data_IF_761857107907
#
_entry.id   IF_761857107907
#
_cell.length_a   1.000
_cell.length_b   1.000
_cell.length_c   1.000
_cell.angle_alpha   90.00
_cell.angle_beta   90.00
_cell.angle_gamma   90.00
#
_symmetry.space_group_name_H-M   'P 1'
#
loop_
_entity.id
_entity.type
_entity.pdbx_description
1 polymer ?
#
# COMPACT_ATOMS: atom_id res chain seq x y z
N UNK A 1 11.22 -6.75 -15.94
CA UNK A 1 10.96 -8.11 -16.75
C UNK A 1 10.84 -9.03 -16.00
N UNK A 2 12.11 -9.89 -15.98
CA UNK A 2 12.34 -11.29 -15.19
C UNK A 2 11.31 -11.21 -13.48
N UNK A 3 11.86 -9.74 -12.60
CA UNK A 3 11.33 -9.84 -11.14
C UNK A 3 9.89 -9.54 -11.10
N UNK A 4 9.71 -9.08 -12.31
CA UNK A 4 7.94 -8.45 -12.55
C UNK A 4 7.52 -10.24 -12.92
N UNK A 5 8.06 -11.14 -13.47
CA UNK A 5 7.46 -12.03 -13.99
C UNK A 5 7.08 -12.84 -13.19
N UNK A 6 8.36 -13.30 -12.32
CA UNK A 6 8.66 -13.57 -11.25
C UNK A 6 7.37 -13.60 -10.13
N UNK A 7 7.70 -12.42 -9.59
CA UNK A 7 6.50 -11.85 -8.85
C UNK A 7 4.81 -12.23 -9.37
N UNK A 8 4.66 -12.29 -10.37
CA UNK A 8 3.53 -12.45 -11.27
C UNK A 8 3.24 -14.26 -11.03
N UNK A 9 4.14 -15.08 -10.90
CA UNK A 9 4.09 -16.17 -11.15
C UNK A 9 3.92 -16.88 -9.43
N UNK A 10 4.49 -16.29 -8.18
CA UNK A 10 4.29 -16.44 -6.99
C UNK A 10 2.80 -15.88 -6.27
N UNK A 11 2.57 -14.63 -7.14
CA UNK A 11 1.17 -14.01 -6.97
C UNK A 11 0.21 -15.49 -7.42
N UNK A 12 0.29 -16.12 -8.53
CA UNK A 12 -0.77 -17.09 -9.29
C UNK A 12 -0.59 -18.34 -8.97
N UNK A 13 1.14 -18.72 -8.44
CA UNK A 13 0.64 -19.77 -7.76
C UNK A 13 -0.05 -19.77 -6.15
N UNK A 14 0.01 -18.77 -5.77
CA UNK A 14 -0.94 -18.37 -3.93
C UNK A 14 -2.17 -18.56 -3.94
N UNK A 15 -2.67 -17.91 -5.32
CA UNK A 15 -4.07 -18.00 -5.69
C UNK A 15 -4.37 -19.56 -5.92
N UNK A 16 -3.99 -20.12 -6.72
CA UNK A 16 -4.10 -21.59 -7.05
C UNK A 16 -4.44 -22.58 -5.64
N UNK A 17 -3.43 -22.10 -4.60
CA UNK A 17 -2.91 -22.99 -3.62
C UNK A 17 -4.32 -22.03 -2.63
N UNK A 18 -5.03 -21.00 -2.57
CA UNK A 18 -5.88 -20.84 -1.46
C UNK A 18 -6.95 -20.97 -2.05
N UNK A 19 -7.63 -21.39 -3.19
CA UNK A 19 -8.66 -21.98 -3.88
C UNK A 19 -8.73 -23.36 -4.22
N UNK A 20 -7.39 -23.87 -3.21
CA UNK A 20 -7.23 -25.37 -3.85
C UNK A 20 -7.31 -25.79 -4.72
N UNK A 21 -6.99 -25.41 -6.28
CA UNK A 21 -6.77 -25.38 -7.71
C UNK A 21 -5.50 -26.80 -7.93
N UNK A 22 -5.81 -27.86 -8.16
CA UNK A 22 -4.72 -29.15 -7.94
C UNK A 22 -4.09 -29.14 -9.94
N UNK A 23 -2.63 -28.50 -9.73
CA UNK A 23 -2.05 -28.25 -11.22
C UNK A 23 -2.44 -29.60 -12.43
N UNK A 24 -3.21 -30.60 -11.67
CA UNK A 24 -3.21 -32.07 -12.77
C UNK A 24 -4.40 -32.29 -12.95
N UNK A 25 -5.33 -31.66 -13.58
CA UNK A 25 -6.26 -31.91 -14.27
C UNK A 25 -5.82 -31.56 -15.81
N UNK A 26 -5.79 -32.70 -16.67
CA UNK A 26 -5.37 -32.11 -18.39
C UNK A 26 -6.62 -31.11 -18.59
N UNK A 27 -6.96 -30.33 -18.12
CA UNK A 27 -7.86 -28.94 -18.49
C UNK A 27 -7.19 -27.71 -18.01
N UNK A 28 -6.08 -27.78 -17.11
CA UNK A 28 -5.99 -26.68 -16.63
C UNK A 28 -5.27 -25.30 -17.21
N UNK A 29 -5.97 -24.51 -17.23
CA UNK A 29 -4.55 -23.00 -18.28
C UNK A 29 -3.62 -22.83 -17.74
N UNK A 30 -3.37 -23.39 -16.54
CA UNK A 30 -2.22 -23.11 -15.60
C UNK A 30 -0.56 -23.68 -16.58
N UNK A 31 -0.36 -24.90 -17.26
CA UNK A 31 0.69 -25.20 -17.93
C UNK A 31 0.43 -24.15 -19.01
N UNK A 32 -0.49 -24.06 -20.00
CA UNK A 32 -0.62 -22.91 -20.93
C UNK A 32 0.34 -21.20 -20.23
N UNK A 33 -0.15 -20.80 -19.37
CA UNK A 33 -0.16 -19.50 -18.86
C UNK A 33 1.41 -19.35 -18.40
N UNK A 34 2.01 -20.61 -17.85
CA UNK A 34 3.15 -20.82 -17.22
C UNK A 34 4.27 -20.74 -18.12
N UNK A 35 4.12 -21.61 -19.39
CA UNK A 35 4.82 -21.76 -20.55
C UNK A 35 4.56 -20.61 -21.83
N UNK A 36 3.92 -19.65 -21.61
CA UNK A 36 3.65 -18.61 -22.33
C UNK A 36 4.23 -17.42 -21.39
N UNK A 37 4.11 -17.30 -20.15
CA UNK A 37 5.31 -16.57 -19.21
C UNK A 37 6.74 -16.88 -19.80
N UNK A 38 7.38 -18.45 -19.62
CA UNK A 38 8.48 -18.66 -19.71
C UNK A 38 8.99 -18.32 -21.30
N UNK A 39 8.12 -17.90 -22.06
CA UNK A 39 8.24 -17.13 -23.44
C UNK A 39 8.94 -15.81 -23.63
N UNK A 40 7.75 -15.09 -22.90
CA UNK A 40 7.80 -13.66 -22.31
C UNK A 40 8.69 -13.15 -21.53
N UNK A 41 9.64 -14.44 -20.77
CA UNK A 41 10.58 -14.20 -20.03
C UNK A 41 11.97 -13.98 -21.05
N UNK A 42 11.92 -15.00 -21.80
CA UNK A 42 13.13 -14.93 -23.04
C UNK A 42 13.07 -14.03 -24.29
N UNK A 43 11.89 -13.22 -24.26
CA UNK A 43 11.54 -12.42 -25.81
C UNK A 43 12.47 -11.30 -25.27
N UNK A 44 13.61 -10.83 -26.13
CA UNK A 44 14.11 -9.98 -26.62
C UNK A 44 13.80 -8.30 -26.25
N UNK A 45 12.87 -8.32 -27.48
CA UNK A 45 12.28 -7.20 -27.84
C UNK A 45 10.88 -6.75 -26.31
N UNK A 46 11.03 -5.59 -25.90
CA UNK A 46 10.58 -5.10 -25.20
C UNK A 46 8.91 -5.08 -25.79
N UNK A 47 8.78 -4.18 -26.86
CA UNK A 47 7.39 -4.34 -26.87
C UNK A 47 6.60 -5.75 -27.43
N UNK A 48 6.81 -6.75 -27.43
CA UNK A 48 6.45 -7.62 -27.91
C UNK A 48 6.15 -8.28 -26.27
N UNK A 49 6.94 -8.13 -25.31
CA UNK A 49 6.78 -8.91 -23.92
C UNK A 49 5.85 -7.74 -23.32
N UNK A 50 5.92 -6.61 -23.53
CA UNK A 50 4.60 -5.85 -22.94
C UNK A 50 3.23 -5.99 -23.32
N UNK A 51 3.16 -6.46 -24.99
CA UNK A 51 1.85 -6.62 -25.54
C UNK A 51 1.52 -8.18 -25.30
N UNK A 52 2.55 -9.22 -25.17
CA UNK A 52 2.20 -10.91 -24.35
C UNK A 52 1.94 -10.31 -22.77
N UNK A 53 2.19 -9.51 -22.12
CA UNK A 53 2.11 -9.40 -20.59
C UNK A 53 0.57 -9.22 -20.48
N UNK A 54 0.18 -7.88 -21.54
CA UNK A 54 -1.21 -7.53 -21.77
C UNK A 54 -2.48 -8.97 -22.13
N UNK A 55 -2.09 -9.60 -23.21
CA UNK A 55 -2.89 -10.66 -23.31
C UNK A 55 -2.77 -11.71 -22.32
N UNK A 56 -1.54 -12.03 -21.77
CA UNK A 56 -1.75 -13.03 -20.45
C UNK A 56 -2.40 -12.48 -19.11
N UNK A 57 -1.93 -11.16 -18.85
CA UNK A 57 -3.15 -10.18 -18.27
C UNK A 57 -5.03 -10.53 -18.32
N UNK A 58 -4.89 -10.50 -19.39
CA UNK A 58 -6.42 -10.35 -19.67
C UNK A 58 -7.04 -12.04 -19.78
N UNK A 59 -6.06 -12.89 -20.27
CA UNK A 59 -6.50 -14.56 -20.00
C UNK A 59 -6.44 -14.75 -18.78
N UNK A 60 -5.84 -14.21 -17.57
CA UNK A 60 -5.90 -14.42 -16.38
C UNK A 60 -7.07 -13.79 -15.98
N UNK A 61 -7.48 -12.43 -16.10
CA UNK A 61 -8.22 -12.03 -15.64
C UNK A 61 -9.77 -12.91 -15.90
N UNK A 62 -9.95 -13.27 -17.68
CA UNK A 62 -11.04 -13.84 -17.78
C UNK A 62 -11.03 -15.67 -17.07
N UNK A 63 -9.98 -16.14 -17.19
CA UNK A 63 -10.07 -17.15 -16.31
C UNK A 63 -10.20 -16.78 -14.20
N UNK A 64 -9.79 -16.05 -13.65
CA UNK A 64 -10.43 -15.83 -12.32
C UNK A 64 -11.96 -15.12 -13.06
N UNK A 65 -12.40 -14.85 -13.48
CA UNK A 65 -14.04 -15.04 -13.96
C UNK A 65 -14.99 -16.21 -14.09
N UNK A 66 -14.18 -17.30 -14.11
CA UNK A 66 -14.18 -18.49 -14.01
C UNK A 66 -14.47 -19.35 -13.37
N UNK A 67 -13.40 -19.47 -12.91
CA UNK A 67 -13.29 -19.96 -11.39
C UNK A 67 -13.62 -19.46 -10.02
N UNK A 68 -13.78 -17.78 -9.92
CA UNK A 68 -14.02 -17.47 -8.32
C UNK A 68 -15.12 -16.63 -9.12
N UNK A 69 -16.35 -17.09 -8.92
CA UNK A 69 -17.40 -15.34 -9.04
C UNK A 69 -17.17 -14.62 -8.03
N UNK A 70 -16.41 -14.90 -6.96
CA UNK A 70 -16.34 -13.37 -6.24
C UNK A 70 -15.41 -12.65 -6.69
N UNK A 71 -14.63 -13.28 -7.72
CA UNK A 71 -13.71 -12.03 -8.05
C UNK A 71 -13.62 -10.59 -8.69
N UNK A 72 -15.31 -11.17 -9.25
CA UNK A 72 -15.84 -10.23 -10.25
C UNK A 72 -15.89 -8.86 -9.46
N UNK A 73 -15.58 -7.35 -10.28
CA UNK A 73 -16.29 -6.47 -9.76
C UNK A 73 -17.30 -6.39 -9.05
N UNK A 74 -17.88 -5.82 -7.82
CA UNK A 74 -19.27 -5.72 -7.62
C UNK A 74 -19.68 -5.38 -8.11
N UNK A 75 -19.97 -4.91 -9.14
CA UNK A 75 -20.67 -4.35 -10.69
C UNK A 75 -21.08 -5.95 -11.16
N UNK A 76 -19.87 -6.63 -11.46
CA UNK A 76 -20.64 -7.95 -12.36
C UNK A 76 -20.79 -9.03 -11.25
N UNK A 77 -20.65 -8.75 -9.41
CA UNK A 77 -21.07 -10.25 -8.54
C UNK A 77 -22.59 -9.61 -8.28
N UNK A 78 -23.04 -8.15 -8.71
CA UNK A 78 -24.57 -8.04 -8.15
C UNK A 78 -25.10 -7.94 -9.65
N UNK A 79 -24.72 -8.31 -10.70
CA UNK A 79 -25.58 -8.03 -11.70
C UNK A 79 -25.51 -9.60 -12.57
N UNK A 80 -25.10 -10.33 -12.52
CA UNK A 80 -24.64 -12.22 -12.57
C UNK A 80 -25.56 -12.91 -11.64
N UNK A 81 -26.61 -12.45 -10.78
CA UNK A 81 -27.69 -13.43 -9.91
C UNK A 81 -28.67 -12.98 -11.18
N UNK A 82 -28.81 -12.38 -12.33
CA UNK A 82 -29.92 -12.39 -13.04
C UNK A 82 -29.42 -12.08 -14.56
N UNK A 83 -28.31 -12.83 -14.93
CA UNK A 83 -27.98 -12.50 -16.56
C UNK A 83 -29.18 -13.50 -17.56
N UNK A 84 -30.52 -13.37 -17.52
CA UNK A 84 -30.85 -13.62 -18.79
C UNK A 84 -31.27 -12.46 -19.30
N UNK A 85 -30.76 -12.13 -20.83
CA UNK A 85 -30.65 -10.93 -21.17
C UNK A 85 -32.33 -10.61 -21.33
N UNK A 86 -33.39 -11.31 -21.14
CA UNK A 86 -34.65 -10.23 -21.42
C UNK A 86 -34.97 -9.42 -20.43
N UNK A 87 -34.57 -9.31 -19.00
CA UNK A 87 -34.60 -8.34 -17.78
C UNK A 87 -33.97 -7.60 -17.73
N UNK A 88 -32.79 -7.00 -18.50
CA UNK A 88 -32.39 -5.59 -18.40
C UNK A 88 -32.84 -4.85 -18.34
N UNK A 89 -33.88 -4.36 -19.89
CA UNK A 89 -34.84 -2.99 -20.11
C UNK A 89 -35.67 -3.16 -19.09
N UNK A 90 -36.20 -4.22 -18.13
CA UNK A 90 -37.41 -4.16 -16.78
C UNK A 90 -36.58 -4.16 -15.32
N UNK A 91 -35.00 -4.23 -15.03
CA UNK A 91 -33.78 -3.65 -14.41
C UNK A 91 -34.18 -2.30 -14.35
N UNK A 92 -33.83 -1.78 -15.95
CA UNK A 92 -33.27 0.00 -16.22
C UNK A 92 -34.61 0.62 -15.88
N UNK A 93 -35.53 0.09 -15.81
CA UNK A 93 -37.05 0.78 -15.89
C UNK A 93 -37.33 1.21 -14.31
N UNK A 94 -37.34 -0.15 -13.40
CA UNK A 94 -37.60 -0.09 -12.36
C UNK A 94 -36.54 0.86 -11.22
N UNK A 95 -35.21 0.75 -11.96
CA UNK A 95 -34.34 1.79 -11.46
C UNK A 95 -34.48 3.03 -11.71
N UNK A 96 -35.32 3.82 -12.94
CA UNK A 96 -35.53 4.90 -13.02
C UNK A 96 -36.67 5.34 -12.32
N UNK A 97 -37.33 4.39 -12.10
CA UNK A 97 -38.95 4.74 -11.29
C UNK A 97 -38.41 5.05 -9.77
N UNK A 98 -37.31 3.69 -9.22
CA UNK A 98 -37.03 4.13 -8.00
C UNK A 98 -36.20 5.49 -7.83
N UNK A 99 -35.80 5.96 -8.72
CA UNK A 99 -34.57 7.11 -8.57
C UNK A 99 -35.94 8.03 -8.70
N UNK A 100 -36.83 7.99 -9.64
CA UNK A 100 -37.86 9.29 -9.01
C UNK A 100 -38.80 9.15 -7.70
N UNK A 101 -39.38 8.16 -7.73
CA UNK A 101 -39.70 7.78 -6.45
C UNK A 101 -38.83 9.08 -5.13
N UNK A 102 -37.77 8.55 -4.83
CA UNK A 102 -36.74 8.73 -3.86
C UNK A 102 -37.00 10.87 -4.62
N UNK A 103 -36.76 11.29 -5.60
CA UNK A 103 -36.82 12.64 -6.08
C UNK A 103 -38.34 13.15 -5.58
N UNK A 104 -39.49 12.32 -5.78
CA UNK A 104 -40.39 12.74 -5.84
C UNK A 104 -40.75 13.09 -3.88
N UNK A 105 -40.43 12.38 -3.13
CA UNK A 105 -40.70 11.66 -1.56
C UNK A 105 -39.67 13.43 -1.19
N UNK A 106 -38.37 13.77 -1.71
CA UNK A 106 -37.39 14.53 -1.65
C UNK A 106 -37.90 15.89 -1.80
N UNK A 107 -39.20 15.92 -2.83
CA UNK A 107 -39.38 16.93 -3.16
C UNK A 107 -40.64 17.71 -2.24
N UNK A 108 -41.24 16.68 -1.71
CA UNK A 108 -42.46 16.98 -0.96
C UNK A 108 -42.24 16.47 0.83
N UNK A 109 -40.92 16.39 0.95
CA UNK A 109 -40.84 15.70 2.49
C UNK A 109 -38.88 16.43 2.56
N UNK A 110 -38.85 17.78 2.16
CA UNK A 110 -37.18 18.20 1.77
C UNK A 110 -36.19 17.68 3.17
N UNK A 111 -36.76 17.73 4.23
CA UNK A 111 -36.05 16.94 5.66
C UNK A 111 -36.42 16.01 5.82
N UNK A 112 -36.32 15.30 5.45
CA UNK A 112 -36.40 13.44 5.17
C UNK A 112 -34.93 12.96 5.40
N UNK A 113 -34.52 12.65 6.63
CA UNK A 113 -32.87 12.52 6.59
C UNK A 113 -32.99 11.33 5.95
N UNK A 114 -33.61 9.99 6.20
CA UNK A 114 -33.44 8.85 5.80
C UNK A 114 -33.43 8.19 4.56
N UNK A 115 -34.64 9.24 4.05
CA UNK A 115 -35.03 8.74 2.77
C UNK A 115 -33.63 9.20 1.80
N UNK A 116 -32.77 10.79 2.03
CA UNK A 116 -31.52 10.88 1.78
C UNK A 116 -30.68 9.60 1.51
N UNK A 117 -30.68 8.95 3.19
CA UNK A 117 -29.52 8.18 3.38
C UNK A 117 -29.93 6.94 2.34
N UNK A 118 -31.41 6.58 2.13
CA UNK A 118 -31.54 5.59 1.18
C UNK A 118 -31.11 5.76 -0.20
N UNK A 119 -31.64 6.87 -0.47
CA UNK A 119 -31.23 7.58 -2.14
C UNK A 119 -29.57 7.72 -2.19
N UNK A 120 -28.86 8.21 -1.56
CA UNK A 120 -27.09 7.89 -0.93
C UNK A 120 -26.91 6.68 -1.31
N UNK A 121 -27.54 5.86 -1.12
CA UNK A 121 -27.16 4.03 -0.64
C UNK A 121 -27.25 3.82 -2.32
N UNK A 122 -28.36 3.51 -2.68
CA UNK A 122 -29.09 3.37 -3.94
C UNK A 122 -28.24 3.98 -5.34
N UNK A 123 -27.66 5.40 -4.88
CA UNK A 123 -26.62 5.78 -5.96
C UNK A 123 -25.54 4.95 -5.65
N UNK A 124 -25.05 4.90 -4.81
CA UNK A 124 -23.31 3.85 -4.36
C UNK A 124 -23.66 2.73 -5.03
N UNK A 125 -24.80 1.66 -5.55
CA UNK A 125 -24.88 0.45 -5.80
C UNK A 125 -25.34 0.69 -7.34
N UNK A 126 -25.46 2.02 -7.69
CA UNK A 126 -25.23 2.21 -9.00
C UNK A 126 -23.99 3.01 -9.31
N UNK A 127 -23.17 2.81 -8.63
CA UNK A 127 -21.43 3.48 -9.00
C UNK A 127 -21.39 4.65 -8.93
N UNK A 128 -22.42 5.68 -8.46
CA UNK A 128 -22.37 6.72 -8.98
C UNK A 128 -21.62 7.81 -7.29
N UNK A 129 -20.83 7.24 -7.29
CA UNK A 129 -20.24 7.61 -5.77
C UNK A 129 -20.02 9.08 -5.53
N UNK A 130 -19.77 10.04 -6.53
CA UNK A 130 -19.90 11.58 -6.06
C UNK A 130 -21.31 12.27 -5.76
N UNK A 131 -22.20 11.52 -6.57
CA UNK A 131 -23.64 11.81 -5.87
C UNK A 131 -24.18 11.12 -4.75
N UNK A 132 -23.48 9.85 -4.56
CA UNK A 132 -23.88 8.70 -2.87
C UNK A 132 -23.25 9.70 -2.12
N UNK A 133 -22.18 10.24 -1.81
CA UNK A 133 -21.25 11.12 -0.83
C UNK A 133 -22.14 12.53 -1.17
N UNK A 134 -22.68 13.27 -1.70
CA UNK A 134 -23.52 14.01 -1.41
C UNK A 134 -24.68 14.19 -0.71
N UNK A 135 -25.45 12.75 -1.22
CA UNK A 135 -26.58 12.57 -0.16
C UNK A 135 -26.45 11.71 1.35
N UNK A 136 -25.52 11.17 1.20
CA UNK A 136 -24.87 10.96 2.97
C UNK A 136 -24.58 12.19 3.43
N UNK A 137 -23.65 12.98 2.97
CA UNK A 137 -23.64 13.84 3.73
C UNK A 137 -25.25 14.87 3.83
N UNK A 138 -25.88 15.09 3.08
CA UNK A 138 -26.89 16.06 3.40
C UNK A 138 -27.75 14.89 3.85
N UNK A 139 -28.02 14.24 4.33
CA UNK A 139 -29.21 13.22 5.26
C UNK A 139 -28.15 13.69 6.90
N UNK A 140 -26.66 13.28 7.12
CA UNK A 140 -26.06 13.69 8.51
C UNK A 140 -26.07 14.86 8.19
N UNK A 141 -26.29 16.20 7.46
CA UNK A 141 -26.59 17.76 7.69
C UNK A 141 -28.33 17.71 8.08
N UNK A 142 -29.21 16.83 7.88
CA UNK A 142 -30.65 17.15 7.70
C UNK A 142 -31.12 16.66 9.02
N UNK A 143 -30.27 15.83 9.35
CA UNK A 143 -30.60 15.15 10.73
C UNK A 143 -30.25 15.85 11.75
N UNK A 144 -29.14 16.37 11.55
CA UNK A 144 -29.35 17.55 12.96
C UNK A 144 -30.09 18.92 13.14
N UNK A 145 -30.84 19.34 11.80
CA UNK A 145 -31.87 20.30 11.51
C UNK A 145 -32.91 19.62 12.81
N UNK A 146 -33.18 21.35 13.58
CA UNK A 146 -34.98 21.17 14.37
C UNK A 146 -35.87 20.79 13.31
N UNK A 147 -35.96 21.00 12.38
CA UNK A 147 -36.98 20.89 11.37
C UNK A 147 -37.06 19.32 10.66
N UNK A 148 -35.78 18.61 10.92
CA UNK A 148 -36.20 17.01 10.61
C UNK A 148 -36.73 16.15 10.70
N UNK A 149 -37.99 15.60 9.62
CA UNK A 149 -39.26 14.82 9.46
C UNK A 149 -38.92 13.65 10.00
N UNK A 150 -37.80 13.04 9.34
CA UNK A 150 -37.79 11.39 9.73
C UNK A 150 -35.54 11.44 10.08
N UNK A 151 -35.36 11.51 11.50
CA UNK A 151 -33.77 11.56 11.65
C UNK A 151 -33.76 10.06 11.45
N UNK A 152 -32.19 9.98 11.28
CA UNK A 152 -31.52 8.81 11.21
C UNK A 152 -31.51 8.19 12.61
N UNK A 153 -31.39 6.78 12.24
CA UNK A 153 -30.79 6.01 13.68
C UNK A 153 -29.14 6.44 13.72
N UNK A 154 -28.52 5.68 14.75
CA UNK A 154 -27.41 5.72 15.38
C UNK A 154 -26.37 4.87 14.36
N UNK A 155 -27.00 4.04 13.73
CA UNK A 155 -26.38 2.51 12.92
C UNK A 155 -26.74 3.68 11.60
N UNK A 156 -27.48 4.40 11.30
CA UNK A 156 -27.80 4.55 9.79
C UNK A 156 -26.61 5.64 10.18
N UNK A 157 -26.26 6.88 10.81
CA UNK A 157 -25.18 7.80 10.85
C UNK A 157 -23.95 7.16 10.63
N UNK A 158 -23.26 6.14 11.18
CA UNK A 158 -22.29 5.56 11.22
C UNK A 158 -21.89 4.82 9.58
N UNK A 159 -23.01 4.36 9.43
CA UNK A 159 -23.20 3.99 8.38
C UNK A 159 -22.88 4.79 7.14
N UNK A 160 -23.33 5.72 7.23
CA UNK A 160 -23.14 6.89 6.40
C UNK A 160 -21.64 7.55 6.13
N UNK A 161 -20.92 7.65 7.22
CA UNK A 161 -19.57 8.15 7.23
C UNK A 161 -18.72 7.02 6.70
N UNK A 162 -19.21 5.33 6.85
CA UNK A 162 -18.74 4.78 6.32
C UNK A 162 -18.89 4.45 4.85
N UNK A 163 -19.95 4.75 4.22
CA UNK A 163 -20.31 4.93 2.54
C UNK A 163 -19.77 5.80 2.36
N UNK A 164 -19.66 7.43 2.81
CA UNK A 164 -18.58 8.39 2.42
C UNK A 164 -17.56 8.25 2.13
N UNK A 165 -16.58 7.17 2.91
CA UNK A 165 -14.81 7.07 3.09
C UNK A 165 -15.18 5.76 1.74
N UNK A 166 -15.87 4.79 2.25
CA UNK A 166 -16.32 4.12 0.70
C UNK A 166 -16.08 4.83 -0.88
N UNK A 167 -16.98 5.42 -1.03
CA UNK A 167 -17.03 6.39 -1.86
C UNK A 167 -16.10 6.98 -2.44
N UNK A 168 -15.56 7.88 -1.44
CA UNK A 168 -14.00 8.37 -1.95
C UNK A 168 -12.86 7.64 -2.58
N UNK A 169 -12.99 6.21 -1.39
CA UNK A 169 -11.78 5.49 -1.97
C UNK A 169 -12.28 4.87 -2.91
N UNK A 170 -13.19 4.43 -3.67
CA UNK A 170 -13.69 4.21 -5.45
C UNK A 170 -13.05 5.42 -6.16
N UNK A 171 -13.80 6.45 -5.74
CA UNK A 171 -13.29 7.55 -6.96
C UNK A 171 -11.84 7.54 -7.03
N UNK A 172 -11.02 7.78 -5.20
CA UNK A 172 -9.68 7.87 -5.56
C UNK A 172 -8.90 6.90 -6.57
N UNK A 173 -9.31 5.61 -6.53
CA UNK A 173 -8.84 4.76 -7.12
C UNK A 173 -9.04 4.56 -8.85
N UNK A 174 -9.89 5.04 -9.07
CA UNK A 174 -10.53 5.68 -10.39
C UNK A 174 -9.95 6.32 -11.06
N UNK A 175 -9.42 7.77 -10.42
CA UNK A 175 -8.25 8.73 -10.52
C UNK A 175 -6.71 7.91 -10.95
N UNK A 176 -6.64 7.41 -9.63
CA UNK A 176 -5.19 6.55 -9.89
C UNK A 176 -5.04 5.88 -11.15
N UNK A 177 -6.23 4.73 -11.27
CA UNK A 177 -6.41 4.06 -12.75
C UNK A 177 -6.41 4.85 -13.92
N UNK A 178 -6.71 5.84 -13.81
CA UNK A 178 -6.36 6.56 -14.68
C UNK A 178 -4.77 7.55 -14.76
N UNK A 179 -4.37 7.88 -13.64
CA UNK A 179 -3.17 8.46 -13.68
C UNK A 179 -2.45 7.27 -14.41
N UNK A 180 -2.15 5.64 -13.85
CA UNK A 180 -1.64 5.04 -14.47
C UNK A 180 -1.63 4.29 -15.74
N UNK A 181 -2.82 5.40 -16.21
CA UNK A 181 -3.05 5.11 -18.15
C UNK A 181 -1.93 6.25 -18.76
N UNK A 182 -2.32 7.16 -17.70
CA UNK A 182 -1.22 8.64 -18.41
C UNK A 182 0.59 8.18 -18.44
N UNK A 183 1.19 8.63 -19.25
CA UNK A 183 2.49 8.41 -19.12
C UNK A 183 2.39 10.09 -19.28
N UNK A 184 3.09 10.41 -17.78
CA UNK A 184 3.39 11.80 -17.47
C UNK A 184 4.59 11.99 -17.60
N UNK A 185 5.43 12.80 -17.65
CA UNK A 185 6.41 13.47 -16.84
C UNK A 185 6.26 14.97 -15.61
N UNK A 186 5.43 14.10 -14.48
CA UNK A 186 5.43 14.67 -13.24
C UNK A 186 6.67 16.37 -13.17
N UNK A 187 7.59 16.07 -12.77
CA UNK A 187 8.31 17.01 -12.71
C UNK A 187 8.03 18.77 -13.34
N UNK A 188 7.30 18.35 -14.36
CA UNK A 188 7.17 19.36 -15.25
C UNK A 188 6.47 20.08 -15.27
N UNK A 189 5.11 20.14 -14.82
CA UNK A 189 3.90 20.44 -13.95
C UNK A 189 4.50 22.09 -12.67
N UNK A 190 4.63 23.32 -13.32
CA UNK A 190 3.71 24.09 -12.41
C UNK A 190 2.80 23.36 -11.61
N UNK A 191 3.30 23.41 -10.25
CA UNK A 191 1.66 23.07 -9.46
C UNK A 191 1.48 24.07 -8.26
N UNK A 192 -0.08 24.54 -8.55
CA UNK A 192 -0.13 25.70 -7.86
C UNK A 192 -1.60 24.33 -6.62
N UNK A 193 -0.29 24.90 -5.35
CA UNK A 193 -0.41 23.85 -4.12
C UNK A 193 0.46 23.08 -4.00
N UNK A 194 0.25 22.23 -3.51
CA UNK A 194 0.65 21.11 -2.62
C UNK A 194 1.18 20.26 -4.11
N UNK A 195 2.26 19.50 -4.24
CA UNK A 195 2.34 18.55 -4.82
C UNK A 195 1.61 16.98 -5.24
N UNK A 196 1.60 16.53 -6.54
CA UNK A 196 0.69 15.27 -6.75
C UNK A 196 1.08 13.98 -5.06
N UNK A 197 3.05 14.28 -5.49
CA UNK A 197 3.48 13.09 -4.57
C UNK A 197 2.94 13.38 -3.03
N UNK A 198 2.74 14.51 -2.74
CA UNK A 198 2.55 14.84 -1.63
C UNK A 198 0.54 14.87 -1.19
N UNK A 199 -0.17 15.24 -2.26
CA UNK A 199 -1.71 14.32 -1.97
C UNK A 199 -1.87 13.01 -1.98
N UNK A 200 -1.25 12.39 -2.90
CA UNK A 200 -0.75 10.52 -2.70
C UNK A 200 -0.67 10.29 -1.33
N UNK A 201 0.17 10.92 -0.63
CA UNK A 201 0.86 10.28 0.50
C UNK A 201 -0.38 10.43 1.75
N UNK A 202 -1.35 11.93 1.82
CA UNK A 202 -1.90 12.02 2.28
C UNK A 202 -3.34 11.11 2.61
N UNK A 203 -3.68 10.81 1.22
CA UNK A 203 -4.83 9.11 1.14
C UNK A 203 -4.70 8.47 1.64
N UNK A 204 -3.29 7.58 1.34
CA UNK A 204 -2.55 6.37 1.49
C UNK A 204 -2.52 6.62 2.95
N UNK A 205 -2.27 7.59 4.02
CA UNK A 205 -2.40 7.18 4.82
C UNK A 205 -2.94 7.99 6.53
N UNK A 206 -4.32 8.15 6.04
CA UNK A 206 -5.45 8.98 7.29
C UNK A 206 -5.23 7.50 8.25
N UNK A 207 -4.69 6.13 8.63
CA UNK A 207 -4.95 5.97 9.93
C UNK A 207 -3.66 5.54 10.29
N UNK A 208 -2.56 5.59 9.33
CA UNK A 208 -1.15 5.28 10.18
C UNK A 208 -0.32 6.03 10.91
N UNK A 209 0.08 5.53 12.52
CA UNK A 209 0.87 6.04 13.21
C UNK A 209 2.44 5.97 12.61
N UNK A 210 2.89 7.17 12.25
CA UNK A 210 4.97 7.31 12.08
C UNK A 210 5.41 7.38 13.49
N UNK A 211 6.39 6.40 13.80
CA UNK A 211 7.37 6.91 14.21
C UNK A 211 8.76 7.12 14.17
N UNK A 212 8.98 8.55 14.53
CA UNK A 212 10.33 8.21 14.41
C UNK A 212 11.28 7.93 15.62
N UNK A 213 12.45 7.80 15.45
CA UNK A 213 13.66 7.20 16.15
C UNK A 213 14.84 8.92 16.43
N UNK A 214 14.49 9.64 16.83
CA UNK A 214 15.39 10.58 16.92
C UNK A 214 16.92 10.78 18.15
N UNK A 215 18.02 9.97 17.68
CA UNK A 215 19.21 10.23 18.68
C UNK A 215 18.93 9.45 19.70
N UNK A 216 18.21 8.19 19.43
CA UNK A 216 18.22 6.97 20.19
C UNK A 216 16.41 6.94 21.10
N UNK A 217 15.73 8.60 20.84
CA UNK A 217 14.57 8.86 21.59
C UNK A 217 13.29 8.48 20.17
N UNK A 218 12.56 7.72 20.89
CA UNK A 218 11.33 7.02 20.10
C UNK A 218 9.96 7.74 20.07
N UNK A 219 9.64 8.69 19.32
CA UNK A 219 8.07 9.24 19.37
C UNK A 219 7.11 8.82 18.15
N UNK A 220 5.92 9.63 18.73
CA UNK A 220 4.77 9.55 17.47
C UNK A 220 4.92 10.87 16.77
N UNK A 221 5.03 10.11 15.54
CA UNK A 221 4.99 11.86 14.74
C UNK A 221 3.98 11.82 13.71
N UNK A 222 3.60 13.10 13.16
CA UNK A 222 2.76 13.60 12.33
C UNK A 222 3.33 13.27 10.82
N UNK A 223 2.68 12.89 9.75
CA UNK A 223 2.87 12.81 8.03
C UNK A 223 3.43 14.16 7.95
N UNK A 224 3.11 15.24 8.58
CA UNK A 224 3.76 16.88 8.38
C UNK A 224 5.15 16.73 8.85
N UNK A 225 5.37 16.24 9.94
CA UNK A 225 6.74 16.08 10.63
C UNK A 225 7.70 15.17 9.98
N UNK A 226 7.29 13.79 9.17
CA UNK A 226 8.20 13.13 8.72
C UNK A 226 8.39 13.95 7.06
N UNK A 227 7.56 14.65 6.64
CA UNK A 227 7.81 15.20 5.46
C UNK A 227 8.75 16.52 5.99
N UNK A 228 8.93 17.13 6.82
CA UNK A 228 10.08 18.15 7.63
C UNK A 228 11.20 17.55 7.39
N UNK A 229 11.13 16.16 7.65
CA UNK A 229 12.59 15.65 8.22
C UNK A 229 12.99 15.11 6.65
N UNK A 230 12.43 14.78 5.68
CA UNK A 230 12.94 14.35 4.49
C UNK A 230 13.10 15.88 3.77
N UNK A 231 12.69 16.85 3.94
CA UNK A 231 12.51 17.72 2.80
C UNK A 231 14.19 18.90 3.32
N UNK A 232 14.06 18.96 5.05
CA UNK A 232 15.19 19.33 5.69
C UNK A 232 16.06 19.13 6.54
N UNK A 233 17.33 18.73 6.14
CA UNK A 233 18.44 18.16 6.76
C UNK A 233 19.50 18.83 7.02
N UNK A 234 19.98 18.64 8.11
CA UNK A 234 21.32 19.20 7.90
C UNK A 234 23.04 18.77 7.85
N UNK A 235 23.86 19.11 7.05
CA UNK A 235 24.47 18.32 6.25
C UNK A 235 25.14 16.97 6.66
N UNK A 236 25.40 16.95 8.74
CA UNK A 236 25.79 16.00 8.76
C UNK A 236 24.71 15.09 9.49
N UNK A 237 23.26 15.52 9.38
CA UNK A 237 22.00 14.60 10.12
C UNK A 237 21.66 13.38 8.92
N UNK A 238 21.96 12.06 9.25
CA UNK A 238 21.54 10.87 8.76
C UNK A 238 19.92 10.84 8.54
N UNK A 239 19.45 10.71 7.70
CA UNK A 239 18.00 9.88 7.71
C UNK A 239 17.55 8.84 7.01
N UNK A 240 17.02 7.83 7.92
CA UNK A 240 16.55 6.96 7.34
C UNK A 240 15.17 6.46 7.03
N UNK A 241 14.27 6.04 5.82
CA UNK A 241 12.69 6.15 6.39
C UNK A 241 12.78 4.61 5.36
N UNK A 242 11.60 3.85 6.03
CA UNK A 242 10.67 3.02 5.74
C UNK A 242 9.09 3.29 5.08
N UNK A 243 9.07 4.67 5.23
CA UNK A 243 7.55 4.99 4.65
C UNK A 243 7.76 5.05 3.48
N UNK A 244 8.55 4.88 2.57
CA UNK A 244 7.84 4.91 1.13
C UNK A 244 7.92 3.75 0.19
N UNK A 245 8.26 2.62 1.12
CA UNK A 245 8.55 1.44 0.20
C UNK A 245 9.89 0.37 0.48
N UNK A 246 10.48 0.68 0.16
CA UNK A 246 12.32 0.03 0.03
C UNK A 246 12.89 1.75 1.88
N UNK A 247 13.64 0.53 1.93
CA UNK A 247 14.39 1.78 3.71
C UNK A 247 15.53 2.26 2.36
N UNK A 248 15.17 3.71 2.41
CA UNK A 248 16.40 4.62 2.19
C UNK A 248 16.71 4.92 2.72
N UNK A 249 18.15 5.69 3.04
CA UNK A 249 19.30 6.74 3.34
C UNK A 249 19.57 7.71 2.61
N UNK A 250 19.43 9.09 3.73
CA UNK A 250 19.85 10.04 3.09
C UNK A 250 20.94 10.72 4.27
N UNK A 251 21.64 11.27 3.71
CA UNK A 251 22.79 12.08 4.16
C UNK A 251 22.36 13.11 4.36
N UNK A 252 22.22 14.33 4.86
CA UNK A 252 22.30 16.08 4.47
C UNK A 252 21.57 16.24 3.30
N UNK A 253 21.78 17.70 1.85
CA UNK A 253 20.80 17.31 1.06
C UNK A 253 21.09 16.82 -0.34
N UNK A 254 21.91 15.93 -0.34
CA UNK A 254 22.32 16.12 -1.63
C UNK A 254 22.27 14.02 -2.31
N UNK A 255 21.98 13.54 -1.05
CA UNK A 255 22.31 11.90 -1.95
C UNK A 255 21.44 11.03 -1.06
N UNK A 256 20.25 10.29 -1.80
CA UNK A 256 19.92 9.24 -1.29
C UNK A 256 20.29 7.97 -1.81
N UNK A 257 20.32 6.80 -1.06
CA UNK A 257 20.61 5.13 -1.28
C UNK A 257 19.41 4.56 -1.03
N UNK A 258 18.64 3.63 -2.03
CA UNK A 258 17.39 2.84 -1.16
C UNK A 258 18.54 1.38 -0.95
N UNK A 259 17.92 0.98 0.02
CA UNK A 259 18.68 -0.69 0.25
C UNK A 259 17.75 -1.89 -0.45
N UNK A 260 18.30 -3.31 -1.02
CA UNK A 260 17.89 -4.59 -0.50
C UNK A 260 16.92 -4.73 0.15
N UNK A 261 15.96 -5.12 0.09
CA UNK A 261 14.91 -6.33 0.94
C UNK A 261 15.37 -6.51 2.42
N UNK A 262 16.50 -7.38 2.64
CA UNK A 262 17.45 -8.06 3.10
C UNK A 262 18.32 -7.15 4.16
N UNK A 263 18.93 -6.03 3.29
CA UNK A 263 19.46 -5.42 4.30
C UNK A 263 18.86 -3.92 4.73
N UNK A 264 17.61 -3.69 4.41
CA UNK A 264 16.37 -2.81 5.00
C UNK A 264 16.33 -3.62 6.24
N UNK A 265 15.54 -5.26 6.09
CA UNK A 265 14.94 -5.09 7.02
C UNK A 265 16.40 -5.48 8.49
N UNK A 266 17.66 -5.78 8.12
CA UNK A 266 18.63 -5.92 9.20
C UNK A 266 18.69 -4.36 9.66
N UNK A 267 18.68 -3.24 8.99
CA UNK A 267 18.60 -1.75 9.27
C UNK A 267 17.39 -1.39 10.16
N UNK A 268 16.70 -1.72 9.94
CA UNK A 268 15.31 -2.02 10.71
C UNK A 268 14.88 -2.52 11.83
N UNK A 269 15.75 -3.57 12.45
CA UNK A 269 15.36 -4.85 13.40
C UNK A 269 16.61 -3.93 14.34
N UNK A 270 17.82 -3.36 13.48
CA UNK A 270 18.87 -2.67 14.36
C UNK A 270 18.35 -1.22 14.95
N UNK A 271 17.71 -0.39 14.23
CA UNK A 271 17.25 0.79 14.47
C UNK A 271 15.92 0.70 16.20
N UNK A 272 15.31 0.08 15.41
CA UNK A 272 14.01 -0.60 16.23
C UNK A 272 14.65 -0.85 17.80
N UNK A 273 15.89 -1.60 17.86
CA UNK A 273 16.35 -2.09 19.35
C UNK A 273 17.36 -1.47 19.91
N UNK A 274 17.73 -0.14 18.81
CA UNK A 274 18.70 0.46 19.31
C UNK A 274 18.55 1.27 20.59
N UNK A 275 19.48 1.20 21.92
CA UNK A 275 19.03 1.94 22.96
C UNK A 275 19.66 3.30 22.76
N UNK A 276 19.34 4.38 23.54
CA UNK A 276 19.74 5.75 24.01
C UNK A 276 21.11 5.86 23.66
N UNK A 277 21.88 4.42 24.49
CA UNK A 277 23.37 4.71 24.41
C UNK A 277 23.92 4.51 22.89
N UNK A 278 22.77 3.91 21.83
CA UNK A 278 23.46 4.20 20.64
C UNK A 278 23.80 2.49 20.08
N UNK A 279 23.30 1.13 20.61
CA UNK A 279 24.00 0.04 20.88
C UNK A 279 22.60 -0.79 21.08
N UNK A 280 23.17 -2.21 19.89
CA UNK A 280 22.16 -3.17 20.12
C UNK A 280 23.38 -4.50 20.59
N UNK A 281 22.56 -5.66 20.85
CA UNK A 281 23.34 -6.62 21.05
C UNK A 281 22.98 -7.73 20.37
N UNK A 282 24.20 -8.25 20.20
CA UNK A 282 24.22 -9.24 18.49
C UNK A 282 23.30 -10.04 18.97
N UNK A 283 23.22 -11.06 20.07
CA UNK A 283 22.34 -11.95 21.08
C UNK A 283 20.61 -11.47 20.96
N UNK A 284 20.60 -10.19 21.12
CA UNK A 284 19.25 -9.36 20.89
C UNK A 284 18.85 -9.42 19.02
N UNK A 285 19.64 -9.30 18.73
CA UNK A 285 19.09 -9.19 17.37
C UNK A 285 19.00 -10.71 16.67
N UNK A 286 19.93 -11.74 17.33
CA UNK A 286 19.65 -13.14 16.74
C UNK A 286 18.62 -13.87 17.54
N UNK A 287 17.84 -13.39 18.45
CA UNK A 287 16.43 -13.44 19.29
C UNK A 287 15.15 -13.21 18.18
N UNK A 288 15.42 -11.81 17.84
CA UNK A 288 14.66 -11.46 16.63
C UNK A 288 14.43 -11.47 15.05
N UNK A 289 15.76 -12.32 14.66
CA UNK A 289 15.90 -12.94 13.69
C UNK A 289 16.26 -14.63 13.61
N UNK A 290 15.03 -15.22 14.34
CA UNK A 290 14.48 -16.28 14.57
C UNK A 290 16.31 -17.15 15.36
N UNK A 291 16.91 -16.81 15.48
CA UNK A 291 18.70 -17.74 16.04
C UNK A 291 19.97 -18.18 14.56
N UNK A 292 18.87 -17.94 13.47
CA UNK A 292 19.03 -18.65 12.28
C UNK A 292 20.56 -17.95 11.50
N UNK A 293 20.43 -16.46 12.48
CA UNK A 293 21.41 -15.64 12.01
C UNK A 293 22.74 -15.22 13.00
N UNK A 294 24.01 -16.22 12.52
CA UNK A 294 25.00 -16.48 12.99
C UNK A 294 25.91 -14.67 13.53
N UNK A 295 26.33 -14.49 14.38
CA UNK A 295 27.28 -13.28 14.13
C UNK A 295 27.94 -12.99 13.41
N UNK A 296 28.56 -13.84 12.44
CA UNK A 296 29.42 -13.86 11.01
C UNK A 296 28.08 -13.23 9.94
N UNK A 297 26.75 -13.65 9.71
CA UNK A 297 25.93 -13.54 9.18
C UNK A 297 25.85 -11.71 9.14
N UNK A 298 25.51 -11.66 10.19
CA UNK A 298 25.17 -10.04 10.72
C UNK A 298 26.54 -8.90 10.36
N UNK A 299 27.79 -9.83 10.59
CA UNK A 299 28.61 -8.99 10.26
C UNK A 299 28.90 -9.20 9.10
N UNK A 300 28.62 -9.49 8.12
CA UNK A 300 28.33 -9.85 6.59
C UNK A 300 27.80 -9.08 5.64
N UNK A 301 26.36 -8.64 6.49
CA UNK A 301 25.58 -7.88 6.04
C UNK A 301 25.66 -6.24 6.55
N UNK A 302 26.02 -6.11 8.05
CA UNK A 302 26.64 -4.86 8.18
C UNK A 302 27.84 -4.17 7.15
N UNK A 303 28.68 -5.39 6.54
CA UNK A 303 29.85 -4.55 5.61
C UNK A 303 29.14 -4.66 4.21
N UNK A 304 28.11 -5.52 4.17
CA UNK A 304 27.30 -5.00 2.30
C UNK A 304 26.46 -3.82 2.88
N UNK A 305 25.94 -3.45 4.05
CA UNK A 305 25.25 -2.50 4.11
C UNK A 305 26.54 -1.21 4.04
N UNK A 306 27.51 -0.80 4.70
CA UNK A 306 28.54 -0.08 4.29
C UNK A 306 28.81 0.00 2.89
N UNK A 307 29.17 -1.06 2.40
CA UNK A 307 29.62 -1.08 0.68
C UNK A 307 28.86 -0.17 0.20
N UNK A 308 27.02 -0.27 -0.17
CA UNK A 308 26.22 0.73 -0.32
C UNK A 308 25.70 2.00 -0.32
N UNK A 309 26.64 2.59 1.38
CA UNK A 309 26.65 3.76 2.08
C UNK A 309 27.91 4.39 1.11
N UNK A 310 28.83 4.07 0.81
CA UNK A 310 30.12 4.63 0.16
C UNK A 310 29.77 5.67 -1.04
N UNK A 311 28.31 5.31 -2.17
CA UNK A 311 27.82 6.17 -2.60
C UNK A 311 27.05 7.05 -2.13
N UNK A 312 27.22 7.81 -0.81
CA UNK A 312 26.35 8.75 -0.28
C UNK A 312 27.27 10.09 0.14
N UNK A 313 28.70 9.63 -0.11
CA UNK A 313 30.04 11.03 0.43
C UNK A 313 30.93 10.39 -0.28
N UNK A 314 31.19 11.55 -1.71
CA UNK A 314 32.28 11.25 -2.46
C UNK A 314 34.44 10.60 -1.71
N UNK A 315 34.15 11.23 -1.07
CA UNK A 315 35.55 11.03 0.04
C UNK A 315 35.85 10.43 1.21
N UNK A 316 34.56 10.18 2.10
CA UNK A 316 34.48 8.94 3.42
C UNK A 316 34.13 7.88 2.79
N UNK A 317 34.44 6.91 3.49
CA UNK A 317 33.39 5.63 3.94
C UNK A 317 32.20 5.98 5.05
N UNK A 318 31.19 6.18 5.08
CA UNK A 318 30.13 5.82 5.66
C UNK A 318 30.49 5.02 6.90
N UNK A 319 30.55 4.85 8.02
CA UNK A 319 30.19 3.31 8.50
C UNK A 319 28.91 4.20 9.36
N UNK A 320 28.16 3.28 9.23
CA UNK A 320 26.91 3.53 9.47
C UNK A 320 26.73 2.99 10.70
N UNK A 321 27.28 1.32 11.34
CA UNK A 321 27.57 0.27 12.47
C UNK A 321 28.75 0.04 12.52
N UNK A 322 28.90 0.08 13.74
CA UNK A 322 30.53 -1.23 13.94
C UNK A 322 29.91 -2.59 15.30
N UNK A 323 30.33 -3.60 14.65
CA UNK A 323 30.04 -4.66 15.67
C UNK A 323 31.35 -4.38 16.02
N UNK A 324 31.19 -3.84 17.72
CA UNK A 324 32.36 -3.87 19.06
C UNK A 324 32.52 -5.64 19.42
N UNK A 325 33.55 -5.92 19.36
CA UNK A 325 34.06 -7.11 20.04
C UNK A 325 34.29 -6.85 21.31
N UNK A 326 34.34 -5.85 22.27
CA UNK A 326 35.75 -5.76 23.11
C UNK A 326 35.15 -6.58 24.39
N UNK A 327 33.68 -7.32 24.09
CA UNK A 327 33.39 -8.13 25.12
C UNK A 327 32.91 -9.38 24.34
N UNK A 328 33.83 -10.29 24.11
CA UNK A 328 33.53 -11.87 23.28
C UNK A 328 32.11 -12.38 23.70
N UNK A 329 31.50 -11.98 25.06
CA UNK A 329 30.54 -12.81 25.41
C UNK A 329 29.25 -11.92 25.29
N UNK A 330 29.20 -10.90 24.80
CA UNK A 330 28.40 -9.87 24.66
C UNK A 330 28.69 -9.23 23.24
N UNK A 331 28.91 -9.46 22.26
CA UNK A 331 29.10 -8.75 21.20
C UNK A 331 28.30 -7.52 20.55
N UNK A 332 28.13 -6.32 20.09
CA UNK A 332 27.31 -5.59 20.00
C UNK A 332 27.83 -4.43 18.99
N UNK A 333 26.29 -4.12 17.97
CA UNK A 333 26.37 -3.22 16.97
C UNK A 333 26.18 -2.24 17.50
N UNK A 334 27.31 -1.30 17.43
CA UNK A 334 26.35 0.17 17.80
C UNK A 334 26.58 1.39 16.13
N UNK A 335 25.40 1.97 16.45
CA UNK A 335 25.60 3.21 15.67
C UNK A 335 26.60 4.18 15.74
N UNK A 336 27.21 4.21 14.59
CA UNK A 336 28.55 4.96 14.65
C UNK A 336 28.11 6.50 14.67
N UNK A 337 26.84 6.92 13.96
CA UNK A 337 26.86 8.58 14.04
C UNK A 337 26.08 8.88 15.40
N UNK A 338 26.45 10.32 15.62
CA UNK A 338 25.14 10.18 16.97
C UNK A 338 24.66 11.35 16.62
N UNK A 339 23.90 12.24 15.30
CA UNK A 339 22.98 12.22 14.83
C UNK A 339 22.03 11.97 13.68
N UNK A 340 21.18 11.14 14.27
CA UNK A 340 20.24 10.44 13.41
C UNK A 340 18.57 10.34 13.55
N UNK A 341 17.93 10.39 12.16
CA UNK A 341 16.38 10.51 12.30
C UNK A 341 16.03 8.95 12.00
N UNK A 342 15.60 8.13 11.84
CA UNK A 342 15.04 6.92 11.79
C UNK A 342 13.74 6.96 11.63
N UNK A 343 12.66 6.54 10.89
CA UNK A 343 11.26 6.92 10.47
C UNK A 343 10.77 5.96 10.28
N UNK A 344 9.50 5.16 10.65
CA UNK A 344 9.12 4.46 9.86
C UNK A 344 7.57 3.84 9.99
N UNK A 345 6.79 2.95 9.36
CA UNK A 345 5.24 3.21 9.80
C UNK A 345 5.02 2.09 10.47
N UNK A 346 3.97 2.15 11.73
CA UNK A 346 3.69 1.04 12.61
C UNK A 346 2.53 0.07 11.44
N UNK A 347 2.51 -0.58 10.02
CA UNK A 347 1.77 -1.58 9.88
C UNK A 347 1.48 -2.56 10.52
N UNK A 348 0.57 -3.08 10.82
CA UNK A 348 0.08 -4.33 12.12
C UNK A 348 0.92 -5.60 11.78
N UNK A 349 2.08 -5.46 13.01
CA UNK A 349 2.94 -6.14 13.28
C UNK A 349 3.85 -6.44 12.05
N UNK A 350 4.84 -6.37 11.80
CA UNK A 350 6.02 -7.09 11.05
C UNK A 350 6.03 -8.51 12.40
N UNK A 351 6.04 -9.45 11.16
CA UNK A 351 5.34 -11.03 12.37
C UNK A 351 7.41 -11.25 11.90
N UNK A 352 8.06 -11.20 12.66
CA UNK A 352 9.87 -11.29 12.65
C UNK A 352 10.26 -12.96 12.86
N UNK A 353 9.14 -13.60 13.08
CA UNK A 353 9.36 -15.15 12.98
C UNK A 353 9.18 -16.10 11.58
N UNK A 354 9.88 -15.06 10.12
CA UNK A 354 9.48 -15.87 9.00
C UNK A 354 10.91 -15.29 8.22
N UNK A 355 11.82 -14.64 9.13
CA UNK A 355 12.95 -14.11 8.13
C UNK A 355 14.55 -14.71 8.73
N UNK A 356 14.67 -14.99 7.35
CA UNK A 356 16.32 -15.42 7.13
C UNK A 356 16.82 -14.32 6.35
N UNK A 357 17.70 -13.57 6.86
CA UNK A 357 18.78 -12.18 6.05
C UNK A 357 19.50 -13.05 5.10
N UNK A 358 19.55 -14.23 5.24
CA UNK A 358 21.01 -15.12 4.15
C UNK A 358 19.96 -15.16 2.98
N UNK A 359 18.97 -15.51 3.03
CA UNK A 359 18.15 -15.70 1.42
C UNK A 359 18.70 -14.33 0.59
N UNK A 360 19.43 -14.66 -0.21
CA UNK A 360 19.90 -13.89 -1.35
C UNK A 360 18.75 -13.69 -2.42
N UNK A 361 18.00 -12.43 -2.34
CA UNK A 361 17.05 -11.87 -3.70
C UNK A 361 16.99 -11.56 -5.00
#
# INVERSE_FOLDING_TARGET
MNKDLEKFKRAYERLCKQFNIEPNEAQHPFQEVMSELEVASKESDAKQAEERMRRLQRSKQEYFRKVDPQSRPLRERIFLHDSRTQDRPIIEKKRKELEQQFREILRTEPNNAVVRYRYGYFLMEEMNFSRAIRYFEEALRVHNKRNCTVPLEEAQKVKAHMYIGFCGGQLLKESLDQLGQIEVDFESFDTEGRTMTKALLMVMNEREQYYAIVNGEKRAISLTEYLRYKEVLEEDCLFISEVEGATFIKLGEWRTKDFPSALSRLIHVIMQEITSDGYVTVERLQELLDGRNTADSIRRNIDRIHEQCKVLKDEHDIELFKLDRSNPEAPKVKLVLENYIYVYRETEKFDFTQLNIDEEE
#
